data_IF_083930029120
#
_entry.id   IF_083930029120
#
_cell.length_a   1.000
_cell.length_b   1.000
_cell.length_c   1.000
_cell.angle_alpha   90.00
_cell.angle_beta   90.00
_cell.angle_gamma   90.00
#
_symmetry.space_group_name_H-M   'P 1'
#
loop_
_entity.id
_entity.type
_entity.pdbx_description
1 polymer ?
#
# COMPACT_ATOMS: atom_id res chain seq x y z
N UNK A 1 -6.95 -18.46 4.47
CA UNK A 1 -7.91 -17.98 3.19
C UNK A 1 -7.11 -16.51 3.23
N UNK A 2 -6.08 -16.37 2.03
CA UNK A 2 -5.37 -14.35 2.07
C UNK A 2 -6.76 -13.94 1.29
N UNK A 3 -6.97 -12.90 1.98
CA UNK A 3 -8.22 -11.91 1.03
C UNK A 3 -7.37 -11.53 -0.56
N UNK A 4 -8.17 -11.88 -1.51
CA UNK A 4 -7.79 -11.70 -2.73
C UNK A 4 -7.96 -9.78 -2.86
N UNK A 5 -6.57 -9.03 -2.83
CA UNK A 5 -6.60 -7.16 -2.80
C UNK A 5 -7.68 -7.55 -4.74
N UNK A 6 -8.73 -6.80 -4.29
CA UNK A 6 -9.46 -6.34 -5.88
C UNK A 6 -8.87 -5.47 -5.95
N UNK A 7 -7.91 -5.39 -7.18
CA UNK A 7 -7.70 -4.45 -8.03
C UNK A 7 -8.26 -2.96 -8.58
N UNK A 8 -9.78 -3.69 -8.63
CA UNK A 8 -10.79 -2.48 -8.98
C UNK A 8 -10.97 -1.21 -8.39
N UNK A 9 -10.76 -1.49 -6.70
CA UNK A 9 -11.19 -0.45 -6.11
C UNK A 9 -9.85 0.96 -6.06
N UNK A 10 -8.52 0.31 -7.06
CA UNK A 10 -7.39 1.61 -7.34
C UNK A 10 -7.44 2.31 -8.14
N UNK A 11 -8.88 2.12 -9.02
CA UNK A 11 -8.82 3.09 -9.87
C UNK A 11 -9.27 4.17 -9.67
N UNK A 12 -10.04 4.54 -7.79
CA UNK A 12 -11.18 5.37 -7.61
C UNK A 12 -10.36 5.68 -6.31
N UNK A 13 -9.06 5.53 -5.95
CA UNK A 13 -8.28 5.96 -5.07
C UNK A 13 -7.60 7.57 -5.52
N UNK A 14 -7.85 8.36 -4.22
CA UNK A 14 -6.95 9.94 -4.96
C UNK A 14 -5.50 9.45 -5.39
N UNK A 15 -4.91 8.02 -5.07
CA UNK A 15 -3.33 8.04 -4.74
C UNK A 15 -2.99 8.20 -6.57
N UNK A 16 -1.89 9.14 -6.76
CA UNK A 16 -0.84 9.19 -7.79
C UNK A 16 -0.43 7.60 -8.17
N UNK A 17 -0.19 7.44 -9.58
CA UNK A 17 0.56 6.08 -10.08
C UNK A 17 1.98 5.81 -9.28
N UNK A 18 2.59 6.34 -8.32
CA UNK A 18 3.75 6.25 -7.41
C UNK A 18 2.96 5.95 -6.08
N UNK A 19 2.07 6.90 -5.86
CA UNK A 19 1.90 6.41 -4.41
C UNK A 19 1.32 4.84 -4.40
N UNK A 20 0.73 4.61 -5.49
CA UNK A 20 0.08 3.80 -5.73
C UNK A 20 1.03 2.05 -5.82
N UNK A 21 2.32 2.97 -6.38
CA UNK A 21 3.23 1.78 -6.69
C UNK A 21 4.03 1.29 -5.57
N UNK A 22 4.06 2.60 -4.28
CA UNK A 22 4.84 2.49 -3.43
C UNK A 22 4.17 2.20 -2.61
N UNK A 23 2.86 2.23 -2.17
CA UNK A 23 1.80 1.35 -1.46
C UNK A 23 1.99 -0.36 -1.69
N UNK A 24 1.64 -0.67 -2.65
CA UNK A 24 1.74 -2.38 -3.18
C UNK A 24 3.30 -2.86 -2.46
N UNK A 25 4.13 -2.16 -2.88
CA UNK A 25 5.37 -2.20 -2.63
C UNK A 25 5.55 -2.89 -0.81
N UNK A 26 4.80 -1.74 -0.33
CA UNK A 26 5.01 -1.96 1.24
C UNK A 26 4.13 -3.15 1.43
N UNK A 27 2.90 -3.53 0.91
CA UNK A 27 1.74 -4.52 1.34
C UNK A 27 2.51 -5.86 1.01
N UNK A 28 3.82 -5.64 -0.79
CA UNK A 28 4.28 -7.19 -0.72
C UNK A 28 5.43 -7.28 0.87
N UNK A 29 6.18 -6.46 1.10
CA UNK A 29 7.25 -6.41 2.40
C UNK A 29 6.52 -6.98 3.21
N UNK A 30 5.59 -6.85 3.87
CA UNK A 30 4.38 -7.20 4.55
C UNK A 30 3.48 -8.70 4.52
N UNK A 31 3.54 -8.74 3.35
CA UNK A 31 3.31 -10.37 3.38
C UNK A 31 4.50 -11.33 3.34
N UNK A 32 5.19 -11.04 3.16
CA UNK A 32 6.62 -12.09 3.73
C UNK A 32 6.87 -11.91 5.32
N UNK A 33 6.39 -10.84 6.05
CA UNK A 33 6.10 -10.72 7.56
C UNK A 33 5.36 -11.34 7.79
N UNK A 34 5.17 -12.43 8.19
CA UNK A 34 3.62 -13.30 8.74
C UNK A 34 3.01 -12.58 10.35
N UNK A 35 4.35 -11.70 11.02
CA UNK A 35 3.84 -11.70 12.40
C UNK A 35 3.83 -10.58 12.92
N UNK A 36 4.13 -9.23 11.59
CA UNK A 36 4.16 -7.57 12.43
C UNK A 36 3.57 -7.43 11.10
N UNK A 37 2.16 -6.14 11.36
CA UNK A 37 2.19 -5.15 10.27
C UNK A 37 2.85 -3.78 10.63
N UNK A 38 4.69 -4.36 9.92
CA UNK A 38 5.56 -3.66 10.31
C UNK A 38 6.87 -3.73 9.09
N UNK A 39 6.82 -3.17 8.16
CA UNK A 39 7.36 -2.87 6.70
C UNK A 39 8.70 -1.95 7.24
N UNK A 40 10.04 -2.34 7.43
CA UNK A 40 11.12 -1.26 7.45
C UNK A 40 11.28 -0.65 5.67
N UNK A 41 10.97 0.18 6.06
CA UNK A 41 11.44 1.29 4.34
C UNK A 41 12.50 1.99 4.99
N UNK A 42 13.28 1.23 2.97
CA UNK A 42 14.45 1.87 2.55
C UNK A 42 14.03 3.35 1.54
N UNK A 43 14.24 4.07 1.40
CA UNK A 43 13.72 5.05 0.92
C UNK A 43 14.60 5.45 -0.85
N UNK A 44 16.00 5.00 -0.46
CA UNK A 44 16.75 4.66 -0.98
C UNK A 44 16.35 3.85 -2.27
N UNK A 45 16.24 2.52 -1.41
CA UNK A 45 16.57 1.18 -2.26
C UNK A 45 14.93 1.55 -3.05
N UNK A 46 13.57 2.04 -2.84
CA UNK A 46 12.85 2.05 -2.96
C UNK A 46 12.75 3.54 -4.18
N UNK A 47 13.27 3.98 -3.70
CA UNK A 47 13.71 5.12 -5.52
C UNK A 47 14.62 4.45 -6.53
N UNK A 48 15.11 3.26 -6.20
CA UNK A 48 16.18 2.78 -7.44
C UNK A 48 15.47 2.19 -7.73
N UNK A 49 14.53 0.92 -7.33
CA UNK A 49 13.24 -0.26 -8.01
C UNK A 49 12.36 0.56 -8.40
N UNK A 50 11.66 1.75 -8.13
CA UNK A 50 11.14 2.06 -9.01
C UNK A 50 11.06 3.50 -10.04
N UNK A 51 12.56 4.02 -9.67
CA UNK A 51 13.36 4.40 -11.06
C UNK A 51 13.21 6.02 -10.75
N UNK A 52 12.85 6.48 -9.84
CA UNK A 52 12.70 7.91 -9.26
C UNK A 52 13.35 8.18 -8.58
N UNK A 53 13.38 9.75 -8.23
CA UNK A 53 14.09 10.75 -7.12
C UNK A 53 13.61 9.73 -5.68
N UNK A 54 14.45 10.35 -4.47
CA UNK A 54 14.38 10.02 -2.82
C UNK A 54 13.42 10.80 -2.51
N UNK A 55 13.18 12.26 -3.36
CA UNK A 55 12.18 12.97 -3.03
C UNK A 55 10.43 12.86 -3.09
N UNK A 56 10.50 12.13 -4.42
CA UNK A 56 9.49 11.77 -4.98
C UNK A 56 8.95 10.37 -3.55
N UNK A 57 9.52 9.72 -3.88
CA UNK A 57 9.44 8.62 -2.59
C UNK A 57 9.47 8.94 -1.73
N UNK A 58 10.11 10.02 -0.76
CA UNK A 58 9.36 10.73 0.61
C UNK A 58 8.28 11.28 0.47
N UNK A 59 8.01 12.66 -0.51
CA UNK A 59 6.53 12.82 -0.39
C UNK A 59 5.31 11.85 -0.82
N UNK A 60 5.19 11.14 -1.63
CA UNK A 60 4.49 9.77 -1.69
C UNK A 60 4.52 9.20 -0.27
N UNK A 61 5.35 8.74 0.28
CA UNK A 61 5.13 7.90 1.90
C UNK A 61 4.77 8.75 2.80
N UNK A 62 4.65 10.61 2.58
CA UNK A 62 4.06 11.05 3.48
C UNK A 62 2.88 11.28 3.01
N UNK A 63 2.33 11.77 1.58
CA UNK A 63 1.04 11.68 1.51
C UNK A 63 0.15 10.28 1.46
N UNK A 64 0.88 9.34 1.67
CA UNK A 64 0.08 8.03 1.79
C UNK A 64 -0.29 7.66 3.43
N UNK A 65 0.52 8.28 3.92
CA UNK A 65 0.53 8.88 5.61
C UNK A 65 -0.77 9.31 5.96
N UNK A 66 -0.97 10.90 5.13
CA UNK A 66 -2.09 11.58 5.10
C UNK A 66 -3.29 11.18 4.69
N UNK A 67 -3.01 10.06 3.67
CA UNK A 67 -4.86 9.90 3.41
C UNK A 67 -4.80 8.65 4.17
N UNK A 68 -4.43 8.31 4.95
CA UNK A 68 -4.71 7.26 5.93
C UNK A 68 -4.36 5.73 5.03
N UNK A 69 -3.50 5.64 4.16
CA UNK A 69 -3.33 4.54 3.07
C UNK A 69 -2.32 3.72 4.77
N UNK A 70 -1.14 4.56 4.91
CA UNK A 70 0.18 3.97 6.22
C UNK A 70 -0.24 4.42 6.93
N UNK A 71 0.40 3.97 8.19
CA UNK A 71 0.75 4.37 9.35
C UNK A 71 2.22 3.92 9.96
N UNK A 72 2.57 5.62 9.92
CA UNK A 72 4.02 5.33 9.93
C UNK A 72 4.61 5.19 12.13
N UNK A 73 5.16 4.19 11.82
CA UNK A 73 5.47 4.26 13.76
C UNK A 73 6.57 4.68 14.15
N UNK A 74 6.73 5.44 15.40
CA UNK A 74 7.63 6.49 15.86
C UNK A 74 8.69 5.84 15.81
N UNK A 75 9.25 4.40 16.31
CA UNK A 75 9.82 3.20 16.00
C UNK A 75 10.86 3.25 14.56
N UNK A 76 12.40 3.26 14.70
CA UNK A 76 13.08 3.18 13.86
C UNK A 76 14.39 2.40 13.94
N UNK A 77 14.94 2.03 12.77
CA UNK A 77 15.68 0.60 13.09
C UNK A 77 16.97 1.55 12.17
N UNK A 78 18.07 2.21 13.04
CA UNK A 78 18.68 3.32 12.53
C UNK A 78 18.34 4.30 12.01
N UNK A 79 18.40 5.14 10.98
CA UNK A 79 18.05 5.88 10.05
C UNK A 79 16.67 5.68 8.89
N UNK A 80 16.54 4.46 9.41
CA UNK A 80 15.19 3.61 8.65
C UNK A 80 14.43 4.23 9.28
N UNK A 81 12.90 4.23 8.42
CA UNK A 81 11.18 4.71 9.16
C UNK A 81 10.68 3.30 9.00
N UNK A 82 9.41 3.36 9.76
CA UNK A 82 8.69 1.96 9.95
C UNK A 82 7.32 2.50 9.54
N UNK A 83 7.16 1.71 8.58
CA UNK A 83 5.47 1.93 8.19
C UNK A 83 4.60 0.64 8.08
N UNK A 84 3.48 0.53 8.21
CA UNK A 84 2.17 -0.07 8.42
C UNK A 84 1.13 -0.44 7.12
N UNK A 85 0.29 -1.07 7.18
CA UNK A 85 -1.05 -0.79 6.23
C UNK A 85 -1.66 -0.34 7.65
N UNK A 86 -2.42 0.74 7.04
CA UNK A 86 -3.51 1.24 8.04
C UNK A 86 -4.53 -0.12 8.48
N UNK A 87 -4.92 -0.42 9.36
CA UNK A 87 -6.05 -1.26 9.64
C UNK A 87 -7.84 -1.04 9.33
N UNK A 88 -7.12 0.12 9.70
CA UNK A 88 -8.72 0.97 9.24
C UNK A 88 -8.91 1.33 7.76
N UNK A 89 -7.92 0.63 6.76
CA UNK A 89 -7.27 1.10 5.44
C UNK A 89 -9.31 0.66 4.28
N UNK A 90 -10.12 1.15 4.01
CA UNK A 90 -11.33 0.22 3.76
C UNK A 90 -11.63 0.87 2.22
N UNK A 91 -11.04 -0.01 1.34
CA UNK A 91 -10.55 0.51 0.47
C UNK A 91 -12.38 0.51 -0.28
N UNK A 92 -13.09 1.57 -0.19
CA UNK A 92 -14.53 1.56 -1.09
C UNK A 92 -14.84 1.78 -2.30
N UNK A 93 -13.94 0.26 -2.57
CA UNK A 93 -15.03 -0.29 -4.08
C UNK A 93 -16.71 -0.23 -3.38
N UNK A 94 -17.49 0.46 -4.00
CA UNK A 94 -18.34 0.22 -3.82
C UNK A 94 -19.20 -0.86 -3.50
N UNK A 95 -20.16 -1.51 -2.61
CA UNK A 95 -20.22 -2.86 -2.64
C UNK A 95 -21.02 -3.18 -3.87
N UNK A 96 -21.20 -2.63 -4.92
CA UNK A 96 -21.75 -2.99 -5.75
C UNK A 96 -21.20 -3.40 -7.13
N UNK A 97 -19.65 -3.18 -7.00
CA UNK A 97 -19.00 -3.26 -8.38
C UNK A 97 -17.52 -4.69 -6.98
N UNK A 98 -17.87 -4.59 -5.68
CA UNK A 98 -17.46 -6.22 -5.11
C UNK A 98 -17.63 -7.05 -5.32
N UNK A 99 -19.47 -7.37 -5.11
CA UNK A 99 -20.65 -7.92 -5.82
C UNK A 99 -20.20 -8.27 -6.76
N UNK A 100 -20.45 -7.52 -8.28
CA UNK A 100 -20.11 -7.43 -9.07
C UNK A 100 -19.18 -8.08 -9.78
N UNK A 101 -18.05 -7.64 -8.99
CA UNK A 101 -16.69 -8.72 -9.65
C UNK A 101 -16.48 -10.14 -9.16
N UNK A 102 -17.34 -10.41 -7.92
CA UNK A 102 -17.31 -11.81 -7.59
C UNK A 102 -18.58 -12.57 -8.26
N UNK A 103 -19.45 -11.92 -8.91
CA UNK A 103 -20.04 -12.71 -10.07
C UNK A 103 -19.33 -12.99 -11.40
N UNK A 104 -18.51 -12.06 -11.95
CA UNK A 104 -17.59 -12.11 -12.86
C UNK A 104 -16.80 -13.14 -13.04
N UNK A 105 -16.40 -13.15 -11.60
CA UNK A 105 -15.36 -14.04 -10.95
C UNK A 105 -16.19 -15.72 -11.34
N UNK A 106 -17.22 -15.91 -10.57
CA UNK A 106 -18.40 -17.21 -10.63
C UNK A 106 -18.79 -17.47 -12.09
N UNK A 107 -18.80 -16.78 -13.13
CA UNK A 107 -18.73 -17.25 -14.51
C UNK A 107 -18.12 -18.63 -14.85
N UNK A 108 -18.73 -19.90 -15.65
CA UNK A 108 -17.46 -20.40 -16.40
C UNK A 108 -16.87 -19.83 -17.19
#
# INVERSE_FOLDING_TARGET
MVPAISFKGLSRSDLTCIELKIFLEICGLLSNNKARNKAIVNGRVLAEELNTSRVVVCNALKRLVEKDCLIKYKEKIGSLNIYGVNPNLFWAGDGASHRKALEETKKP
#
